data_IF_498713439432
#
_entry.id   IF_498713439432
#
_cell.length_a   1.000
_cell.length_b   1.000
_cell.length_c   1.000
_cell.angle_alpha   90.00
_cell.angle_beta   90.00
_cell.angle_gamma   90.00
#
_symmetry.space_group_name_H-M   'P 1'
#
loop_
_entity.id
_entity.type
_entity.pdbx_description
1 polymer ?
#
# COMPACT_ATOMS: atom_id res chain seq x y z
N UNK A 1 -4.63 16.36 -37.19
CA UNK A 1 -3.84 17.07 -36.42
C UNK A 1 -2.65 17.05 -36.53
N UNK A 2 -2.29 18.41 -36.35
CA UNK A 2 -0.87 18.96 -35.88
C UNK A 2 -0.01 17.95 -34.62
N UNK A 3 0.77 17.69 -34.63
CA UNK A 3 1.12 16.91 -33.62
C UNK A 3 2.48 18.21 -32.83
N UNK A 4 2.16 18.52 -31.25
CA UNK A 4 2.87 19.24 -31.03
C UNK A 4 4.42 18.74 -29.70
N UNK A 5 5.08 18.75 -29.95
CA UNK A 5 6.52 18.11 -29.37
C UNK A 5 6.51 18.53 -27.68
N UNK A 6 6.04 17.89 -27.00
CA UNK A 6 6.02 18.08 -25.26
C UNK A 6 7.19 18.48 -24.89
N UNK A 7 7.44 19.95 -24.00
CA UNK A 7 8.63 20.50 -23.35
C UNK A 7 9.50 19.53 -22.74
N UNK A 8 10.34 19.89 -22.00
CA UNK A 8 11.16 19.53 -20.91
C UNK A 8 10.60 18.93 -19.67
N UNK A 9 9.76 20.12 -19.00
CA UNK A 9 8.97 20.39 -18.29
C UNK A 9 7.64 19.84 -18.10
N UNK A 10 6.73 19.44 -19.34
CA UNK A 10 5.81 18.14 -19.57
C UNK A 10 6.17 17.33 -19.06
N UNK A 11 7.76 16.72 -19.65
CA UNK A 11 8.04 15.28 -19.41
C UNK A 11 8.45 15.04 -17.92
N UNK A 12 9.13 15.68 -17.13
CA UNK A 12 9.90 16.39 -15.72
C UNK A 12 8.29 16.25 -14.74
N UNK A 13 7.20 16.48 -15.65
CA UNK A 13 6.39 16.78 -14.69
C UNK A 13 5.15 15.04 -14.77
N UNK A 14 5.84 14.65 -15.71
CA UNK A 14 5.13 13.57 -15.81
C UNK A 14 6.03 12.19 -15.31
N UNK A 15 7.42 12.39 -15.17
CA UNK A 15 8.17 11.56 -14.31
C UNK A 15 7.48 11.63 -12.82
N UNK A 16 7.50 12.97 -12.00
CA UNK A 16 6.92 12.80 -10.93
C UNK A 16 5.75 12.10 -11.31
N UNK A 17 4.91 12.43 -12.15
CA UNK A 17 3.11 12.21 -11.73
C UNK A 17 3.76 10.00 -11.72
N UNK A 18 4.19 9.45 -12.58
CA UNK A 18 4.73 8.06 -12.60
C UNK A 18 5.36 7.56 -11.50
N UNK A 19 6.41 8.41 -10.77
CA UNK A 19 6.94 8.02 -9.88
C UNK A 19 6.11 8.04 -8.60
N UNK A 20 5.05 8.95 -8.45
CA UNK A 20 4.02 8.84 -7.34
C UNK A 20 3.00 7.72 -7.28
N UNK A 21 2.05 7.63 -8.97
CA UNK A 21 2.16 6.50 -9.17
C UNK A 21 2.59 5.19 -8.98
N UNK A 22 4.12 4.78 -8.89
CA UNK A 22 5.25 3.56 -8.82
C UNK A 22 4.36 3.48 -7.25
N UNK A 23 5.39 4.87 -6.18
CA UNK A 23 4.84 4.68 -5.33
C UNK A 23 3.41 4.37 -4.71
N UNK A 24 2.52 4.37 -4.95
CA UNK A 24 1.14 4.61 -4.42
C UNK A 24 0.95 2.69 -4.67
N UNK A 25 1.38 2.12 -5.92
CA UNK A 25 1.13 1.02 -6.15
C UNK A 25 2.39 -0.05 -5.30
N UNK A 26 3.47 0.74 -4.85
CA UNK A 26 4.59 -0.39 -3.91
C UNK A 26 3.89 -0.02 -2.40
N UNK A 27 3.12 0.76 -2.21
CA UNK A 27 2.56 0.87 -1.13
C UNK A 27 1.74 -0.25 -0.57
N UNK A 28 0.59 -0.24 -1.90
CA UNK A 28 -0.45 -1.24 -1.85
C UNK A 28 -0.09 -2.70 -1.72
N UNK A 29 1.37 -3.08 -2.77
CA UNK A 29 1.67 -4.28 -2.41
C UNK A 29 2.14 -4.58 -1.42
N UNK A 30 2.86 -3.89 -0.56
CA UNK A 30 3.22 -3.94 0.87
C UNK A 30 2.40 -4.40 1.76
N UNK A 31 1.05 -3.69 1.63
CA UNK A 31 -0.61 -3.85 2.73
C UNK A 31 -0.88 -5.23 1.93
N UNK A 32 -0.50 -5.81 1.33
CA UNK A 32 -0.76 -7.17 0.64
C UNK A 32 -1.81 -7.40 -0.51
N UNK A 33 -1.85 -6.38 -1.22
CA UNK A 33 -2.49 -6.73 -2.59
C UNK A 33 -1.30 -6.60 -3.65
N UNK A 34 -0.97 -8.19 -3.97
CA UNK A 34 -0.16 -8.53 -4.60
C UNK A 34 -0.20 -8.18 -6.21
N UNK A 35 -1.51 -7.95 -6.69
CA UNK A 35 -1.91 -7.65 -7.92
C UNK A 35 -1.23 -6.55 -8.48
N UNK A 36 -1.06 -5.38 -7.08
CA UNK A 36 -0.60 -4.23 -7.55
C UNK A 36 0.82 -4.14 -7.98
N UNK A 37 1.52 -5.35 -8.40
CA UNK A 37 2.46 -5.81 -9.22
C UNK A 37 2.20 -5.74 -10.81
N UNK A 38 1.17 -5.65 -11.07
CA UNK A 38 0.84 -5.50 -12.32
C UNK A 38 0.92 -4.14 -13.12
N UNK A 39 0.49 -3.27 -11.60
CA UNK A 39 0.40 -1.58 -12.07
C UNK A 39 2.06 -1.47 -11.48
N UNK A 40 2.94 -1.96 -10.93
CA UNK A 40 4.23 -1.41 -10.62
C UNK A 40 4.75 -1.74 -12.23
N UNK A 41 4.66 -3.14 -12.47
CA UNK A 41 5.38 -3.34 -13.90
C UNK A 41 4.70 -2.38 -14.89
N UNK A 42 3.54 -1.94 -15.23
CA UNK A 42 3.19 -1.29 -16.25
C UNK A 42 4.18 0.30 -15.86
N UNK A 43 4.24 1.01 -14.77
CA UNK A 43 4.97 2.21 -14.26
C UNK A 43 6.08 2.01 -14.91
N UNK A 44 6.50 1.11 -14.62
CA UNK A 44 8.46 0.27 -14.46
C UNK A 44 8.52 0.01 -16.44
N UNK A 45 7.57 -0.17 -16.97
CA UNK A 45 8.00 -0.04 -18.57
C UNK A 45 7.69 1.59 -18.84
N UNK A 46 6.90 2.34 -18.71
CA UNK A 46 6.62 3.51 -18.74
C UNK A 46 7.47 4.55 -18.73
N UNK A 47 8.38 4.38 -17.79
CA UNK A 47 9.75 5.05 -17.09
C UNK A 47 10.72 4.70 -18.35
N UNK A 48 11.02 3.08 -18.45
CA UNK A 48 12.43 2.18 -18.93
C UNK A 48 12.25 1.42 -19.97
N UNK A 49 11.01 1.47 -21.14
CA UNK A 49 10.95 0.72 -21.79
C UNK A 49 11.00 1.48 -23.25
N UNK A 50 11.34 1.18 -24.17
CA UNK A 50 11.87 1.83 -24.69
C UNK A 50 10.83 0.65 -26.59
N UNK A 51 10.21 1.01 -27.42
CA UNK A 51 9.69 -0.20 -28.27
C UNK A 51 9.01 1.55 -29.71
N UNK A 52 7.99 0.87 -30.13
CA UNK A 52 7.48 2.47 -30.99
C UNK A 52 7.29 3.70 -30.37
N UNK A 53 6.94 3.33 -29.21
CA UNK A 53 7.39 4.92 -27.97
C UNK A 53 8.32 4.69 -27.35
N UNK A 54 8.50 5.99 -27.46
CA UNK A 54 9.86 5.37 -26.32
C UNK A 54 9.77 6.38 -24.74
N UNK A 55 10.31 5.65 -24.07
CA UNK A 55 10.39 5.76 -22.75
C UNK A 55 10.75 6.79 -21.65
N UNK A 56 10.02 7.28 -20.79
CA UNK A 56 10.50 8.60 -20.34
C UNK A 56 11.57 9.06 -19.83
N UNK A 57 12.45 8.42 -19.14
CA UNK A 57 14.10 8.29 -18.99
C UNK A 57 14.66 8.23 -20.39
N UNK A 58 14.60 7.64 -21.61
CA UNK A 58 14.99 8.24 -22.89
C UNK A 58 14.79 9.95 -23.95
N UNK A 59 12.76 10.04 -23.46
CA UNK A 59 13.14 11.63 -23.78
C UNK A 59 13.47 12.47 -23.33
N UNK A 60 14.06 12.06 -22.07
CA UNK A 60 14.55 13.14 -20.88
C UNK A 60 16.34 12.80 -21.33
N UNK A 61 16.88 12.15 -22.11
CA UNK A 61 18.41 11.89 -22.49
C UNK A 61 19.12 11.41 -20.82
N UNK A 62 17.97 10.52 -19.82
CA UNK A 62 18.23 9.88 -18.55
C UNK A 62 18.60 8.52 -18.77
N UNK A 63 18.71 7.94 -19.80
CA UNK A 63 18.32 6.40 -20.04
C UNK A 63 19.72 5.28 -19.27
N UNK A 64 20.85 6.30 -19.32
CA UNK A 64 22.55 6.47 -18.97
C UNK A 64 22.69 5.93 -17.51
N UNK A 65 21.42 6.65 -16.89
CA UNK A 65 21.95 6.65 -15.27
C UNK A 65 22.37 4.83 -14.62
N UNK A 66 22.71 5.31 -13.77
CA UNK A 66 23.17 3.51 -13.08
C UNK A 66 22.09 3.28 -12.06
N UNK A 67 21.96 1.82 -11.83
CA UNK A 67 20.56 1.42 -11.41
C UNK A 67 21.25 0.41 -10.23
N UNK A 68 20.89 0.40 -9.24
CA UNK A 68 20.90 -0.08 -8.18
C UNK A 68 20.52 -1.62 -8.22
N UNK A 69 21.51 -2.77 -8.03
CA UNK A 69 21.41 -4.16 -8.12
C UNK A 69 21.20 -4.83 -6.62
N UNK A 70 20.32 -4.98 -6.57
CA UNK A 70 20.01 -6.19 -5.00
C UNK A 70 19.67 -7.54 -5.53
N UNK A 71 20.48 -8.05 -6.69
CA UNK A 71 20.12 -9.39 -7.02
C UNK A 71 21.51 -9.79 -5.84
N UNK A 72 21.56 -11.53 -5.78
CA UNK A 72 22.12 -12.49 -5.26
C UNK A 72 22.92 -12.48 -6.65
N UNK A 73 24.46 -13.20 -6.23
CA UNK A 73 24.76 -13.68 -7.65
C UNK A 73 24.59 -15.11 -8.08
N UNK A 74 24.42 -15.12 -9.33
CA UNK A 74 23.76 -15.98 -10.26
C UNK A 74 24.95 -17.30 -10.48
N UNK A 75 24.69 -18.70 -10.17
CA UNK A 75 25.65 -19.50 -10.26
C UNK A 75 24.31 -20.56 -11.35
N UNK A 76 24.55 -20.75 -12.38
CA UNK A 76 23.90 -21.70 -13.16
C UNK A 76 23.97 -23.20 -12.80
N UNK A 77 25.02 -23.53 -12.23
CA UNK A 77 25.44 -24.85 -11.56
C UNK A 77 25.01 -25.35 -10.01
N UNK A 78 24.17 -24.58 -9.85
CA UNK A 78 23.13 -24.27 -8.38
C UNK A 78 22.32 -25.25 -9.01
N UNK A 79 21.96 -26.17 -8.57
CA UNK A 79 20.41 -27.52 -8.93
C UNK A 79 19.02 -27.19 -8.16
N UNK A 80 19.13 -26.28 -7.30
CA UNK A 80 17.96 -25.16 -6.88
C UNK A 80 17.61 -24.01 -7.65
N UNK A 81 16.42 -23.67 -7.49
CA UNK A 81 15.78 -22.40 -8.07
C UNK A 81 16.33 -21.26 -7.14
N UNK A 82 16.80 -20.48 -8.51
CA UNK A 82 17.68 -19.18 -7.93
C UNK A 82 16.41 -17.88 -8.15
N UNK A 83 16.68 -17.42 -6.72
CA UNK A 83 15.84 -16.08 -6.04
C UNK A 83 16.36 -15.07 -6.14
N UNK A 84 17.14 -14.50 -7.08
CA UNK A 84 18.39 -13.62 -6.74
C UNK A 84 17.33 -12.32 -6.19
N UNK A 85 16.31 -11.63 -6.20
CA UNK A 85 15.80 -10.60 -5.61
C UNK A 85 14.76 -10.97 -4.20
N UNK A 86 14.59 -11.63 -4.20
CA UNK A 86 13.50 -12.25 -3.66
C UNK A 86 13.78 -13.38 -2.31
N UNK A 87 12.95 -13.41 -1.38
CA UNK A 87 13.17 -14.32 0.13
C UNK A 87 11.99 -14.87 0.54
N UNK A 88 11.97 -16.21 0.67
CA UNK A 88 10.89 -17.04 2.06
C UNK A 88 10.89 -16.49 2.99
N UNK A 89 10.22 -16.03 3.66
CA UNK A 89 9.70 -15.98 4.73
C UNK A 89 9.03 -17.16 5.79
N UNK A 90 9.08 -17.57 6.76
CA UNK A 90 8.88 -18.04 7.20
C UNK A 90 7.82 -17.57 8.29
N UNK A 91 6.06 -17.55 7.96
CA UNK A 91 5.16 -16.99 8.98
C UNK A 91 4.67 -18.52 9.56
N UNK A 92 4.06 -17.66 10.89
CA UNK A 92 3.80 -19.30 11.32
C UNK A 92 1.96 -19.30 10.81
N UNK A 93 1.43 -18.77 9.61
CA UNK A 93 0.01 -19.34 9.37
C UNK A 93 0.66 -19.89 7.57
N UNK A 94 2.10 -19.68 6.97
CA UNK A 94 2.51 -20.07 6.05
C UNK A 94 3.46 -19.69 5.79
N UNK A 95 4.26 -19.84 4.63
CA UNK A 95 6.00 -19.70 3.95
C UNK A 95 4.88 -18.57 2.61
N UNK A 96 5.62 -17.40 2.48
CA UNK A 96 5.46 -16.59 1.63
C UNK A 96 6.86 -16.00 0.76
N UNK A 97 6.58 -15.54 -0.35
CA UNK A 97 7.80 -14.68 -1.02
C UNK A 97 7.83 -13.21 -0.39
N UNK A 98 8.77 -12.82 0.27
CA UNK A 98 9.15 -11.12 0.29
C UNK A 98 10.17 -10.29 -0.18
N UNK A 99 9.60 -9.63 -0.26
CA UNK A 99 10.66 -8.26 -1.50
C UNK A 99 11.34 -7.87 -0.31
N UNK A 100 12.40 -8.10 0.05
CA UNK A 100 14.08 -7.39 1.47
C UNK A 100 13.76 -6.01 1.45
N UNK A 101 13.38 -5.04 0.28
CA UNK A 101 14.04 -3.57 0.54
C UNK A 101 15.33 -3.77 0.46
N UNK A 102 15.16 -2.52 1.20
CA UNK A 102 16.51 -1.92 2.68
C UNK A 102 16.73 -3.24 3.43
N UNK A 103 16.41 -4.11 3.76
CA UNK A 103 15.86 -4.80 4.86
C UNK A 103 17.46 -6.09 5.03
N UNK A 104 18.31 -6.39 3.66
CA UNK A 104 19.00 -6.76 3.87
C UNK A 104 20.57 -6.32 3.03
N UNK A 105 21.24 -5.63 4.41
CA UNK A 105 22.32 -5.10 3.64
C UNK A 105 23.36 -5.90 3.28
N UNK A 106 23.36 -7.07 2.85
CA UNK A 106 24.21 -8.36 1.97
C UNK A 106 24.07 -8.17 1.07
N UNK A 107 22.49 -7.76 0.23
CA UNK A 107 22.41 -7.50 -1.21
C UNK A 107 22.72 -6.49 -1.94
N UNK A 108 23.53 -5.33 -1.32
CA UNK A 108 24.02 -4.40 -2.17
C UNK A 108 25.39 -4.55 -2.40
N UNK A 109 25.90 -5.80 -2.29
CA UNK A 109 27.48 -5.72 -2.92
C UNK A 109 27.79 -5.40 -4.25
N UNK A 110 27.17 -5.33 -5.23
CA UNK A 110 27.29 -5.24 -6.08
C UNK A 110 26.94 -3.53 -6.75
N UNK A 111 26.51 -2.79 -5.79
CA UNK A 111 25.78 -1.21 -6.08
C UNK A 111 25.28 -0.81 -7.20
N UNK A 112 26.07 0.39 -7.80
CA UNK A 112 25.27 0.80 -8.97
C UNK A 112 25.69 0.27 -10.68
N UNK A 113 24.97 -0.41 -11.24
CA UNK A 113 25.24 -1.00 -12.84
C UNK A 113 24.81 -0.09 -14.14
N UNK A 114 25.28 -0.49 -15.23
CA UNK A 114 24.55 -0.18 -16.33
C UNK A 114 22.95 -0.20 -16.44
N UNK A 115 22.17 1.06 -16.80
CA UNK A 115 21.05 0.05 -17.55
C UNK A 115 20.90 -0.88 -18.15
N UNK A 116 21.98 -1.09 -19.31
CA UNK A 116 21.94 -2.47 -19.86
C UNK A 116 21.76 -3.64 -19.19
N UNK A 117 23.11 -3.72 -18.42
CA UNK A 117 23.02 -4.66 -17.75
C UNK A 117 22.25 -5.20 -16.37
N UNK A 118 21.31 -4.37 -15.94
CA UNK A 118 20.60 -4.38 -14.79
C UNK A 118 19.36 -4.83 -15.70
N UNK A 119 19.47 -4.83 -17.14
CA UNK A 119 17.90 -4.46 -17.59
C UNK A 119 17.44 -5.95 -17.90
N UNK A 120 18.86 -6.05 -19.24
CA UNK A 120 18.92 -6.97 -19.71
C UNK A 120 19.59 -8.71 -19.57
N UNK A 121 20.43 -8.62 -18.82
CA UNK A 121 21.97 -9.49 -18.85
C UNK A 121 21.47 -9.99 -17.75
N UNK A 122 21.27 -9.97 -16.72
CA UNK A 122 21.35 -10.28 -15.40
C UNK A 122 19.60 -11.18 -15.00
N UNK A 123 20.10 -12.16 -14.79
CA UNK A 123 18.97 -12.96 -14.42
C UNK A 123 18.71 -12.93 -12.97
N UNK A 124 17.45 -12.96 -12.46
CA UNK A 124 16.84 -12.14 -11.40
C UNK A 124 16.08 -14.02 -10.68
N UNK A 125 15.31 -14.14 -11.71
CA UNK A 125 14.88 -15.21 -10.99
C UNK A 125 15.30 -16.92 -12.17
N UNK A 126 14.95 -17.86 -11.31
CA UNK A 126 15.43 -19.04 -12.28
C UNK A 126 14.10 -19.77 -11.87
N UNK A 127 13.51 -20.63 -12.54
CA UNK A 127 12.42 -21.68 -12.04
C UNK A 127 13.19 -23.45 -11.50
N UNK A 128 12.48 -24.20 -11.33
CA UNK A 128 13.07 -25.75 -10.75
C UNK A 128 13.70 -26.22 -12.48
N UNK A 129 13.13 -26.11 -13.30
CA UNK A 129 12.76 -26.03 -14.90
C UNK A 129 14.02 -25.50 -15.50
N UNK A 130 14.82 -24.96 -15.29
CA UNK A 130 15.70 -23.60 -15.75
C UNK A 130 15.78 -23.01 -16.76
N UNK A 131 14.33 -22.23 -16.59
CA UNK A 131 13.84 -21.42 -17.11
C UNK A 131 14.35 -19.67 -16.79
N UNK A 132 15.50 -19.34 -17.44
CA UNK A 132 15.76 -18.01 -16.62
C UNK A 132 15.20 -16.57 -16.98
N UNK A 133 14.53 -15.96 -15.91
CA UNK A 133 14.31 -14.57 -15.78
C UNK A 133 15.16 -13.30 -15.55
N UNK A 134 15.13 -12.11 -16.67
CA UNK A 134 15.85 -11.00 -16.58
C UNK A 134 14.26 -10.43 -15.90
N UNK A 135 14.84 -9.09 -15.71
CA UNK A 135 14.17 -7.89 -14.62
C UNK A 135 13.00 -7.23 -16.23
N UNK A 136 13.85 -7.61 -17.29
CA UNK A 136 12.81 -6.93 -18.45
C UNK A 136 11.83 -7.96 -18.58
N UNK A 137 12.52 -9.24 -18.62
CA UNK A 137 11.28 -10.48 -19.20
C UNK A 137 10.12 -10.08 -18.50
N UNK A 138 10.34 -10.14 -16.74
CA UNK A 138 9.35 -10.36 -15.98
C UNK A 138 8.20 -8.78 -16.18
N UNK A 139 9.04 -7.45 -16.17
CA UNK A 139 8.21 -6.72 -16.23
C UNK A 139 7.50 -6.55 -17.50
N UNK A 140 8.31 -6.64 -18.75
CA UNK A 140 7.54 -6.90 -20.17
C UNK A 140 6.35 -7.63 -20.00
N UNK A 141 6.67 -9.15 -19.76
CA UNK A 141 5.63 -9.90 -19.32
C UNK A 141 4.44 -9.91 -18.50
N UNK A 142 4.14 -9.16 -17.76
CA UNK A 142 3.59 -8.54 -16.70
C UNK A 142 2.29 -8.10 -17.23
N UNK A 143 3.67 -6.92 -17.59
CA UNK A 143 2.73 -5.53 -18.23
C UNK A 143 2.23 -5.84 -19.50
N UNK A 144 2.65 -6.24 -20.25
CA UNK A 144 1.70 -6.44 -22.14
C UNK A 144 1.05 -7.53 -22.28
N UNK A 145 1.42 -8.62 -21.20
CA UNK A 145 0.47 -10.10 -21.73
C UNK A 145 -0.76 -10.55 -20.48
N UNK A 146 -0.14 -10.06 -19.20
CA UNK A 146 -1.24 -10.85 -17.97
C UNK A 146 -1.76 -9.91 -17.61
N UNK A 147 -2.07 -8.97 -18.11
CA UNK A 147 -3.50 -8.04 -17.14
C UNK A 147 -2.44 -6.82 -16.94
N UNK A 148 -1.55 -6.14 -17.45
CA UNK A 148 -0.98 -5.15 -16.70
C UNK A 148 -1.75 -3.62 -17.78
N UNK A 149 -1.21 -3.89 -19.02
CA UNK A 149 -1.93 -3.02 -19.74
C UNK A 149 -2.57 -3.89 -20.89
N UNK A 150 -2.42 -4.67 -21.26
CA UNK A 150 -3.52 -5.91 -21.90
C UNK A 150 -3.29 -7.16 -21.36
N UNK A 151 -4.17 -7.73 -22.01
CA UNK A 151 -4.84 -9.52 -21.42
C UNK A 151 -4.02 -10.33 -23.28
N UNK A 152 -2.74 -11.42 -23.39
CA UNK A 152 -2.91 -11.85 -24.76
C UNK A 152 -3.59 -12.64 -24.17
N UNK A 153 -4.32 -13.37 -25.74
CA UNK A 153 -4.63 -14.87 -25.36
C UNK A 153 -4.01 -15.65 -25.41
N UNK A 154 -2.26 -15.68 -25.44
CA UNK A 154 -1.19 -16.87 -25.46
C UNK A 154 -0.38 -16.35 -24.35
N UNK A 155 0.62 -16.69 -23.55
CA UNK A 155 1.29 -16.93 -22.80
C UNK A 155 2.43 -18.03 -23.28
N UNK A 156 3.87 -16.89 -22.69
CA UNK A 156 4.97 -18.27 -23.09
C UNK A 156 4.69 -19.05 -21.63
N UNK A 157 5.35 -20.23 -22.28
CA UNK A 157 5.55 -21.44 -21.54
C UNK A 157 5.90 -21.73 -20.23
N UNK A 158 7.67 -20.57 -20.70
CA UNK A 158 7.90 -20.69 -19.15
C UNK A 158 7.33 -20.14 -18.44
N UNK A 159 6.65 -18.75 -18.58
CA UNK A 159 6.23 -17.84 -17.74
C UNK A 159 4.66 -18.42 -16.88
N UNK A 160 3.85 -19.38 -17.67
CA UNK A 160 2.66 -20.00 -17.08
C UNK A 160 3.16 -20.72 -16.22
N UNK A 161 4.41 -21.68 -16.27
CA UNK A 161 5.26 -22.74 -15.36
C UNK A 161 4.96 -21.61 -14.44
N UNK A 162 5.83 -20.67 -14.18
CA UNK A 162 6.55 -20.03 -13.26
C UNK A 162 5.25 -19.42 -12.51
N UNK A 163 4.07 -18.98 -12.87
CA UNK A 163 2.97 -18.30 -12.40
C UNK A 163 1.84 -19.34 -11.91
N UNK A 164 1.74 -20.50 -12.83
CA UNK A 164 0.24 -21.47 -12.59
C UNK A 164 0.64 -22.81 -12.24
N UNK A 165 1.75 -23.41 -12.55
CA UNK A 165 2.20 -24.82 -12.60
C UNK A 165 3.64 -24.62 -11.95
N UNK A 166 3.39 -23.89 -10.78
CA UNK A 166 4.24 -23.82 -9.56
C UNK A 166 5.83 -24.11 -9.26
N UNK A 167 6.32 -23.74 -10.78
CA UNK A 167 7.39 -24.27 -11.38
C UNK A 167 8.72 -23.93 -10.37
N UNK A 168 8.59 -22.65 -9.39
CA UNK A 168 9.40 -22.33 -8.95
C UNK A 168 9.88 -23.61 -7.26
N UNK A 169 8.40 -24.44 -7.11
CA UNK A 169 9.09 -25.94 -6.47
C UNK A 169 8.95 -25.49 -4.98
N UNK A 170 8.89 -24.45 -4.34
CA UNK A 170 8.75 -24.31 -3.10
C UNK A 170 6.99 -24.44 -2.34
N UNK A 171 7.44 -25.65 -1.61
CA UNK A 171 6.40 -26.11 -0.50
C UNK A 171 6.33 -25.26 0.85
N UNK A 172 5.07 -25.02 1.18
CA UNK A 172 4.62 -24.76 2.97
C UNK A 172 3.86 -26.17 3.39
N UNK A 173 4.38 -26.53 4.42
CA UNK A 173 3.35 -27.19 5.55
C UNK A 173 3.53 -27.17 6.40
N UNK A 174 2.13 -26.75 6.84
CA UNK A 174 1.39 -26.28 8.09
C UNK A 174 0.22 -27.34 8.56
N UNK A 175 -0.16 -26.74 9.94
CA UNK A 175 -1.63 -27.87 10.28
C UNK A 175 -2.70 -27.53 9.33
N UNK A 176 -2.87 -26.86 8.78
CA UNK A 176 -4.00 -26.52 7.83
C UNK A 176 -3.45 -27.29 6.25
N UNK A 177 -2.51 -28.05 5.89
CA UNK A 177 -2.18 -28.63 4.98
C UNK A 177 -0.80 -28.52 4.15
N UNK A 178 -0.73 -29.20 3.09
CA UNK A 178 0.95 -28.54 1.68
C UNK A 178 -0.01 -27.86 0.82
N UNK A 179 0.89 -27.04 0.63
CA UNK A 179 0.87 -25.98 -1.02
C UNK A 179 1.85 -25.50 -1.17
N UNK A 180 2.10 -25.06 -2.23
CA UNK A 180 3.10 -24.19 -3.24
C UNK A 180 2.99 -22.68 -2.67
N UNK A 181 3.91 -22.10 -2.21
CA UNK A 181 4.56 -21.12 -2.26
C UNK A 181 4.15 -19.82 -3.58
N UNK A 182 3.34 -19.10 -3.91
CA UNK A 182 2.81 -18.52 -5.43
C UNK A 182 3.51 -16.89 -5.16
N UNK A 183 3.67 -16.48 -6.69
CA UNK A 183 3.80 -14.75 -6.28
C UNK A 183 5.51 -14.55 -6.55
N UNK A 184 6.25 -15.66 -6.82
CA UNK A 184 7.90 -15.19 -6.89
C UNK A 184 7.83 -14.09 -8.31
N UNK A 185 7.21 -13.78 -9.06
CA UNK A 185 7.42 -13.12 -9.97
C UNK A 185 6.65 -11.78 -9.57
N UNK A 186 5.52 -11.69 -8.73
CA UNK A 186 5.03 -10.08 -8.23
C UNK A 186 5.89 -9.62 -7.28
N UNK A 187 6.39 -10.11 -6.18
CA UNK A 187 7.48 -10.11 -5.40
C UNK A 187 8.51 -9.73 -5.68
N UNK A 188 9.37 -10.29 -6.94
CA UNK A 188 10.11 -9.57 -7.84
C UNK A 188 10.46 -8.86 -8.35
N UNK A 189 8.97 -7.95 -8.84
CA UNK A 189 8.34 -6.99 -9.38
C UNK A 189 8.47 -5.82 -8.42
N UNK A 190 7.74 -6.24 -6.93
CA UNK A 190 7.73 -5.01 -6.04
C UNK A 190 9.55 -4.79 -5.82
N UNK A 191 10.63 -6.29 -5.84
CA UNK A 191 11.97 -5.67 -5.63
C UNK A 191 12.46 -4.72 -6.09
N UNK A 192 12.42 -4.91 -7.74
CA UNK A 192 12.82 -4.51 -8.81
C UNK A 192 12.32 -2.84 -8.72
N UNK A 193 10.64 -2.47 -8.43
CA UNK A 193 10.57 -1.13 -8.35
C UNK A 193 11.39 -0.37 -6.86
N UNK A 194 11.72 -1.15 -6.26
CA UNK A 194 12.73 -0.89 -5.03
C UNK A 194 14.00 -0.31 -5.98
N UNK A 195 14.79 -0.91 -6.69
CA UNK A 195 15.80 -0.99 -7.46
C UNK A 195 15.54 0.69 -8.04
N UNK A 196 14.42 0.89 -8.97
CA UNK A 196 14.17 1.90 -9.81
C UNK A 196 13.96 2.93 -8.80
N UNK A 197 12.90 2.80 -8.00
CA UNK A 197 13.21 4.49 -7.33
C UNK A 197 14.46 4.98 -6.91
N UNK A 198 14.86 3.97 -5.92
CA UNK A 198 16.26 4.30 -5.15
C UNK A 198 17.10 5.44 -6.70
N UNK A 199 17.36 4.25 -7.75
CA UNK A 199 18.29 4.94 -8.31
C UNK A 199 17.32 6.59 -9.38
N UNK A 200 16.45 6.58 -9.07
CA UNK A 200 15.70 8.08 -9.67
C UNK A 200 15.74 9.19 -8.31
N UNK A 201 15.80 8.67 -7.17
CA UNK A 201 15.62 9.54 -6.07
C UNK A 201 17.27 9.60 -5.83
N UNK A 202 18.14 8.74 -6.76
CA UNK A 202 19.57 9.31 -6.62
C UNK A 202 20.08 10.79 -8.01
N UNK A 203 19.43 10.43 -8.92
CA UNK A 203 19.37 11.19 -10.62
C UNK A 203 18.34 12.59 -9.95
N UNK A 204 17.40 12.05 -9.06
CA UNK A 204 16.46 13.28 -9.20
C UNK A 204 15.59 13.26 -8.19
N UNK A 205 16.88 14.52 -7.40
CA UNK A 205 16.07 14.48 -5.78
C UNK A 205 15.06 15.19 -5.45
N UNK A 206 14.85 16.34 -6.05
CA UNK A 206 13.76 17.37 -5.97
C UNK A 206 12.50 16.70 -6.42
N UNK A 207 12.86 15.79 -7.04
CA UNK A 207 11.17 14.95 -7.31
C UNK A 207 10.35 14.45 -6.14
N UNK A 208 11.82 13.91 -4.92
CA UNK A 208 11.28 12.43 -4.05
C UNK A 208 11.79 14.18 -3.35
N UNK A 209 12.70 15.13 -3.25
CA UNK A 209 12.22 16.16 -2.11
C UNK A 209 10.81 16.57 -2.09
N UNK A 210 10.32 17.12 -3.54
CA UNK A 210 9.35 17.33 -3.72
C UNK A 210 8.00 16.53 -3.20
N UNK A 211 7.80 15.21 -3.36
CA UNK A 211 7.46 14.11 -2.49
C UNK A 211 7.33 14.33 -1.23
N UNK A 212 8.40 14.31 -0.77
CA UNK A 212 8.59 14.46 1.02
C UNK A 212 8.23 15.86 1.54
N UNK A 213 8.22 16.72 0.44
CA UNK A 213 8.46 17.83 1.20
C UNK A 213 6.57 18.89 1.38
N UNK A 214 5.75 17.92 1.54
CA UNK A 214 5.12 18.00 2.32
C UNK A 214 5.73 17.91 4.18
N UNK A 215 6.14 18.75 5.08
CA UNK A 215 6.20 19.14 6.56
C UNK A 215 5.88 18.09 7.15
N UNK A 216 6.24 17.22 7.77
CA UNK A 216 6.06 16.55 9.22
C UNK A 216 5.29 17.65 9.67
N UNK A 217 4.51 17.56 10.71
CA UNK A 217 4.14 18.76 11.95
C UNK A 217 5.20 19.04 12.74
N UNK A 218 5.61 20.06 12.65
CA UNK A 218 6.98 20.36 13.70
C UNK A 218 6.28 19.92 15.35
N UNK A 219 6.23 18.98 15.49
CA UNK A 219 6.22 18.85 17.35
C UNK A 219 7.19 18.91 18.00
N UNK A 220 7.07 20.24 18.58
CA UNK A 220 7.92 20.84 19.45
C UNK A 220 7.43 19.55 21.21
N UNK A 221 8.28 18.97 21.34
CA UNK A 221 8.29 18.24 22.64
C UNK A 221 8.60 19.35 23.89
N UNK A 222 7.60 20.02 24.47
CA UNK A 222 8.42 20.73 26.20
C UNK A 222 7.74 19.99 27.19
N UNK A 223 8.17 19.82 27.78
CA UNK A 223 7.75 19.41 29.61
C UNK A 223 6.98 18.34 29.76
N UNK A 224 7.62 17.47 30.15
CA UNK A 224 8.11 17.17 31.64
C UNK A 224 6.97 16.33 32.47
N UNK A 225 7.33 15.31 32.82
CA UNK A 225 6.42 15.09 33.88
C UNK A 225 6.22 15.58 35.08
N UNK A 226 4.98 15.50 35.52
CA UNK A 226 4.42 15.44 36.90
C UNK A 226 3.12 15.19 37.23
N UNK A 227 2.52 14.31 38.44
CA UNK A 227 1.04 13.86 38.36
C UNK A 227 0.09 14.60 38.57
N UNK A 228 -1.24 14.15 38.11
CA UNK A 228 -2.32 13.72 38.76
C UNK A 228 -2.99 15.10 38.70
N UNK A 229 -4.92 14.47 38.59
CA UNK A 229 -6.22 14.55 38.45
C UNK A 229 -7.05 15.70 37.45
N UNK A 230 -7.45 15.26 37.06
CA UNK A 230 -9.26 14.95 35.82
C UNK A 230 -9.63 15.80 36.40
N UNK A 231 -10.58 17.03 35.77
CA UNK A 231 -11.41 17.96 35.49
C UNK A 231 -11.35 18.61 34.37
N UNK A 232 -12.67 19.33 33.97
CA UNK A 232 -13.17 19.72 32.46
C UNK A 232 -13.25 20.61 32.41
N UNK A 233 -12.02 21.62 31.32
CA UNK A 233 -11.79 22.69 31.15
C UNK A 233 -12.50 23.47 30.09
N UNK A 234 -12.95 24.33 30.22
CA UNK A 234 -12.93 25.98 29.23
C UNK A 234 -13.15 26.46 28.23
N UNK A 235 -13.93 26.66 27.61
CA UNK A 235 -13.36 27.75 26.30
C UNK A 235 -12.74 28.89 26.74
N UNK A 236 -11.12 29.09 26.22
CA UNK A 236 -10.56 30.51 26.26
C UNK A 236 -10.17 30.61 24.91
N UNK A 237 -10.42 31.93 24.09
CA UNK A 237 -9.99 32.17 23.03
C UNK A 237 -8.68 33.04 23.05
N UNK A 238 -8.20 32.99 22.32
CA UNK A 238 -6.61 33.68 22.18
C UNK A 238 -6.35 34.32 20.39
N UNK A 239 -6.60 35.78 20.20
CA UNK A 239 -6.66 36.43 18.87
C UNK A 239 -4.79 36.65 18.81
N UNK A 240 -4.84 37.13 17.67
CA UNK A 240 -3.32 37.92 16.46
C UNK A 240 -2.44 36.93 16.26
N UNK A 241 -2.11 37.04 15.04
CA UNK A 241 -2.58 37.56 14.10
C UNK A 241 -2.08 36.48 13.02
N UNK A 242 -2.16 36.77 11.50
CA UNK A 242 -2.32 35.57 10.29
C UNK A 242 -1.50 35.91 9.41
N UNK A 243 -1.18 34.91 8.67
CA UNK A 243 -1.53 35.15 6.91
C UNK A 243 -1.66 32.95 7.04
N UNK A 244 -3.20 32.96 6.22
CA UNK A 244 -3.00 31.87 5.53
C UNK A 244 -3.36 30.41 5.66
N UNK A 245 -3.68 29.78 6.35
CA UNK A 245 -3.77 28.73 6.72
C UNK A 245 -5.77 28.53 6.50
N UNK A 246 -6.12 27.84 5.54
CA UNK A 246 -7.87 28.02 5.38
C UNK A 246 -7.77 26.84 6.49
N UNK A 247 -8.03 27.18 7.42
CA UNK A 247 -8.85 26.69 8.54
C UNK A 247 -10.48 25.92 8.08
N UNK A 248 -10.64 24.42 7.15
CA UNK A 248 -11.82 24.04 6.93
C UNK A 248 -12.53 23.95 8.47
N UNK A 249 -13.30 24.44 8.41
CA UNK A 249 -14.22 24.70 9.57
C UNK A 249 -14.79 23.00 9.76
N UNK A 250 -14.89 22.60 11.01
CA UNK A 250 -15.26 21.60 11.06
C UNK A 250 -16.54 21.37 11.54
N UNK A 251 -17.17 20.92 10.69
CA UNK A 251 -18.47 20.91 10.75
C UNK A 251 -19.18 19.17 11.02
N UNK A 252 -20.76 20.07 11.68
CA UNK A 252 -21.36 18.32 11.93
C UNK A 252 -22.11 17.67 10.74
N UNK A 253 -22.04 16.85 10.18
CA UNK A 253 -22.98 15.92 9.36
C UNK A 253 -24.32 15.82 9.45
N UNK A 254 -24.62 15.18 10.80
CA UNK A 254 -25.34 14.62 11.42
C UNK A 254 -26.97 15.39 10.34
N UNK A 255 -27.93 14.04 9.91
CA UNK A 255 -28.86 14.12 9.19
C UNK A 255 -28.48 15.02 7.48
N UNK A 256 -27.54 15.01 7.10
CA UNK A 256 -27.19 15.27 5.90
C UNK A 256 -27.95 14.57 4.96
N UNK A 257 -28.35 14.90 4.02
CA UNK A 257 -28.95 14.16 2.82
C UNK A 257 -27.90 14.17 1.17
N UNK A 258 -26.69 14.55 1.61
CA UNK A 258 -25.57 14.71 1.09
C UNK A 258 -25.40 12.97 0.39
N UNK A 259 -25.47 12.60 -1.15
CA UNK A 259 -24.71 11.20 -1.86
C UNK A 259 -23.68 11.11 -1.47
N UNK A 260 -23.63 9.65 -0.95
CA UNK A 260 -22.27 9.41 -1.22
C UNK A 260 -21.53 9.12 -2.41
N UNK A 261 -20.60 10.03 -2.56
CA UNK A 261 -19.40 9.71 -3.69
C UNK A 261 -17.92 9.71 -3.44
N UNK A 262 -16.89 10.06 -4.02
CA UNK A 262 -15.61 9.76 -3.88
C UNK A 262 -15.25 11.16 -3.43
N UNK A 263 -16.30 12.34 -3.86
CA UNK A 263 -15.39 13.86 -3.05
C UNK A 263 -16.30 14.50 -2.06
N UNK A 264 -17.99 13.47 -2.12
CA UNK A 264 -18.35 13.73 -0.64
C UNK A 264 -17.96 13.05 0.88
N UNK A 265 -17.27 11.86 0.20
CA UNK A 265 -16.97 11.21 1.65
C UNK A 265 -15.39 11.22 2.06
N UNK A 266 -14.26 11.65 0.97
CA UNK A 266 -12.99 12.21 1.53
C UNK A 266 -13.51 13.66 2.16
N UNK A 267 -14.49 14.67 1.68
CA UNK A 267 -14.78 15.71 2.30
C UNK A 267 -15.16 16.14 3.80
N UNK A 268 -16.06 14.70 3.58
CA UNK A 268 -16.81 14.20 5.23
C UNK A 268 -15.30 13.97 6.39
N UNK A 269 -14.46 12.98 5.57
CA UNK A 269 -13.40 12.29 6.15
C UNK A 269 -12.56 13.60 6.82
N UNK A 270 -12.19 14.27 5.90
CA UNK A 270 -11.60 15.70 6.53
C UNK A 270 -12.07 16.89 7.29
N UNK A 271 -13.87 16.75 7.39
CA UNK A 271 -13.98 18.00 7.67
C UNK A 271 -14.96 17.83 9.08
N UNK A 272 -15.39 16.12 9.40
CA UNK A 272 -16.44 15.62 10.12
C UNK A 272 -15.75 15.95 11.47
N UNK A 273 -16.80 16.16 12.51
CA UNK A 273 -16.51 16.56 14.43
C UNK A 273 -16.68 14.73 14.70
N UNK A 274 -17.17 14.42 14.08
CA UNK A 274 -16.98 12.86 14.20
C UNK A 274 -15.94 11.93 13.86
N UNK A 275 -15.69 11.99 12.81
CA UNK A 275 -14.18 11.54 12.19
C UNK A 275 -13.01 11.64 13.03
N UNK A 276 -12.81 13.30 13.29
CA UNK A 276 -11.82 13.56 14.13
C UNK A 276 -12.12 13.17 16.01
N UNK A 277 -13.07 12.71 16.38
CA UNK A 277 -13.29 12.19 17.33
C UNK A 277 -12.65 10.61 17.93
N UNK A 278 -12.53 10.19 16.46
CA UNK A 278 -12.58 8.84 16.51
C UNK A 278 -10.91 8.88 16.16
N UNK A 279 -10.60 10.27 15.06
CA UNK A 279 -9.22 9.88 14.94
C UNK A 279 -8.35 10.56 16.47
N UNK A 280 -8.90 11.16 17.25
CA UNK A 280 -8.31 11.62 18.49
C UNK A 280 -8.05 10.28 19.58
N UNK A 281 -9.41 9.41 19.38
CA UNK A 281 -9.42 8.43 20.14
C UNK A 281 -8.00 7.27 19.43
N UNK A 282 -8.15 6.88 17.99
CA UNK A 282 -6.82 6.10 17.74
C UNK A 282 -5.67 6.32 17.69
N UNK A 283 -5.24 7.91 17.99
CA UNK A 283 -4.25 8.38 18.45
C UNK A 283 -3.58 8.23 19.99
N UNK A 284 -4.59 8.58 21.00
CA UNK A 284 -4.28 8.18 22.11
C UNK A 284 -3.86 6.48 22.50
N UNK A 285 -4.42 5.84 21.47
CA UNK A 285 -3.93 4.55 21.65
C UNK A 285 -2.37 4.01 21.35
N UNK A 286 -1.49 5.60 20.51
CA UNK A 286 -0.13 5.79 20.46
C UNK A 286 -0.07 5.27 18.49
N UNK A 287 -1.06 4.80 18.12
CA UNK A 287 -1.36 4.49 16.78
C UNK A 287 -1.59 6.03 15.73
N UNK A 288 -0.15 6.24 14.90
CA UNK A 288 -0.53 7.43 13.74
C UNK A 288 -1.41 7.20 12.91
N UNK A 289 -2.68 7.96 12.32
CA UNK A 289 -3.88 8.62 11.90
C UNK A 289 -2.88 9.30 10.62
N UNK A 290 -2.73 9.05 9.70
CA UNK A 290 -2.62 9.47 8.05
C UNK A 290 -4.20 10.50 7.93
N UNK A 291 -4.00 11.25 6.80
CA UNK A 291 -4.61 11.81 6.00
C UNK A 291 -5.74 10.84 5.65
N UNK A 292 -7.34 11.74 4.69
CA UNK A 292 -8.19 10.51 4.06
C UNK A 292 -7.09 9.62 2.76
N UNK A 293 -7.38 8.69 2.79
CA UNK A 293 -6.88 7.46 1.88
C UNK A 293 -7.75 7.36 0.65
N UNK A 294 -7.66 6.64 -0.47
CA UNK A 294 -8.41 6.38 -1.61
C UNK A 294 -9.57 5.65 -0.72
N UNK A 295 -11.04 6.00 -0.92
CA UNK A 295 -12.12 5.32 0.04
C UNK A 295 -12.91 4.63 -1.17
N UNK A 296 -12.39 3.67 -2.36
CA UNK A 296 -12.83 3.48 -3.06
C UNK A 296 -13.39 1.96 -2.54
N UNK A 297 -12.73 1.36 -1.57
CA UNK A 297 -13.38 0.21 -1.16
C UNK A 297 -14.72 0.37 -0.38
N UNK A 298 -14.05 1.75 0.70
CA UNK A 298 -15.67 2.27 1.72
C UNK A 298 -16.66 2.72 1.05
N UNK A 299 -16.71 3.36 -0.32
CA UNK A 299 -17.49 2.88 -1.19
C UNK A 299 -18.46 1.95 -1.62
N UNK A 300 -18.10 0.86 -2.06
CA UNK A 300 -18.36 -0.24 -2.16
C UNK A 300 -18.88 -0.71 -0.98
N UNK A 301 -18.16 -1.22 0.37
CA UNK A 301 -18.70 -1.21 2.03
C UNK A 301 -20.16 -0.65 1.69
N UNK A 302 -20.03 0.58 2.04
CA UNK A 302 -21.66 1.45 1.93
C UNK A 302 -22.51 0.85 1.66
N UNK A 303 -22.12 0.29 0.22
CA UNK A 303 -23.34 0.71 -0.73
C UNK A 303 -23.43 -1.06 -0.08
N UNK A 304 -22.37 -2.38 0.20
CA UNK A 304 -23.46 -3.21 0.64
C UNK A 304 -24.54 -3.07 1.50
N UNK A 305 -23.57 -2.22 2.39
CA UNK A 305 -25.12 -2.17 3.87
C UNK A 305 -26.23 -1.48 3.49
N UNK A 306 -26.09 -0.71 2.61
CA UNK A 306 -27.23 0.25 1.83
C UNK A 306 -26.77 1.81 2.89
N UNK A 307 -26.21 2.39 2.61
CA UNK A 307 -25.83 3.09 3.40
C UNK A 307 -25.39 4.65 1.81
N UNK A 308 -26.47 5.32 2.42
CA UNK A 308 -26.36 6.03 1.00
C UNK A 308 -25.92 7.78 1.08
N UNK A 309 -26.28 8.26 2.44
CA UNK A 309 -25.72 9.29 2.76
C UNK A 309 -24.97 9.83 3.56
N UNK A 310 -24.39 10.87 3.65
CA UNK A 310 -22.94 11.32 4.50
C UNK A 310 -23.66 11.84 5.53
N UNK A 311 -24.54 11.99 6.38
CA UNK A 311 -25.88 12.20 7.53
C UNK A 311 -26.01 10.52 8.30
N UNK A 312 -26.30 9.42 7.48
CA UNK A 312 -26.49 8.02 7.71
C UNK A 312 -25.04 7.57 8.15
N UNK A 313 -24.28 7.82 7.51
CA UNK A 313 -22.75 7.34 7.61
C UNK A 313 -22.04 7.95 9.00
N UNK A 314 -21.92 9.52 8.85
CA UNK A 314 -22.04 10.08 10.38
C UNK A 314 -22.65 9.76 11.27
N UNK A 315 -23.85 9.34 11.50
CA UNK A 315 -25.30 8.89 12.75
C UNK A 315 -24.32 7.27 13.10
N UNK A 316 -24.12 7.25 12.21
CA UNK A 316 -23.51 5.10 12.45
C UNK A 316 -22.14 5.49 13.52
N UNK A 317 -21.06 6.06 12.93
CA UNK A 317 -20.35 6.83 13.50
C UNK A 317 -20.73 7.04 14.90
N UNK A 318 -21.07 7.99 14.98
CA UNK A 318 -21.50 8.63 16.54
C UNK A 318 -22.57 7.95 17.15
N UNK A 319 -23.49 6.75 16.97
CA UNK A 319 -23.72 5.93 17.53
C UNK A 319 -22.68 4.33 18.22
N UNK A 320 -21.61 4.46 17.17
CA UNK A 320 -20.68 3.81 17.80
C UNK A 320 -20.15 4.47 18.84
N UNK A 321 -20.48 5.65 19.71
CA UNK A 321 -19.16 6.01 20.82
C UNK A 321 -20.18 5.47 22.00
N UNK A 322 -18.87 4.76 22.74
CA UNK A 322 -19.39 4.09 24.00
C UNK A 322 -18.43 2.82 23.75
N UNK A 323 -19.37 2.13 22.81
CA UNK A 323 -18.82 0.85 22.67
C UNK A 323 -17.60 0.71 21.70
N UNK A 324 -17.42 1.15 20.10
CA UNK A 324 -16.56 1.79 19.41
C UNK A 324 -15.34 1.59 19.96
N UNK A 325 -14.57 2.53 21.25
CA UNK A 325 -13.86 3.08 21.64
C UNK A 325 -13.22 1.61 22.52
N UNK A 326 -13.92 0.73 22.86
CA UNK A 326 -13.35 -0.93 23.84
C UNK A 326 -13.40 -1.99 22.40
N UNK A 327 -13.83 -1.68 21.01
CA UNK A 327 -14.11 -2.54 19.85
C UNK A 327 -12.37 -1.98 19.04
N UNK A 328 -12.17 -0.86 19.08
CA UNK A 328 -10.65 -0.16 18.35
C UNK A 328 -9.78 -0.42 19.43
N UNK A 329 -9.82 -0.78 20.69
CA UNK A 329 -8.87 -1.01 21.39
C UNK A 329 -8.58 -2.27 21.39
N UNK A 330 -9.71 -3.19 21.13
CA UNK A 330 -9.52 -4.61 20.74
C UNK A 330 -8.95 -5.05 19.95
N UNK A 331 -9.54 -4.61 18.56
CA UNK A 331 -8.84 -4.13 17.29
C UNK A 331 -7.17 -4.29 17.11
N UNK A 332 -6.60 -3.25 17.82
CA UNK A 332 -5.45 -2.50 17.55
C UNK A 332 -4.80 -3.50 19.02
N UNK A 333 -5.50 -4.64 20.04
CA UNK A 333 -4.63 -5.53 20.79
C UNK A 333 -4.30 -6.85 20.02
N UNK A 334 -5.69 -7.11 19.05
CA UNK A 334 -5.23 -8.33 18.33
C UNK A 334 -4.10 -8.01 17.46
N UNK A 335 -3.99 -6.98 16.64
CA UNK A 335 -3.37 -6.49 15.75
C UNK A 335 -1.75 -6.17 16.57
N UNK A 336 -1.22 -5.26 17.42
CA UNK A 336 -0.41 -5.28 18.34
C UNK A 336 0.27 -6.90 19.38
N UNK A 337 -0.23 -7.81 19.50
CA UNK A 337 0.19 -9.08 19.62
C UNK A 337 1.42 -9.49 18.76
N UNK A 338 1.78 -8.47 17.03
CA UNK A 338 2.34 -9.34 16.57
C UNK A 338 3.62 -8.07 16.06
N UNK A 339 3.06 -6.95 16.67
CA UNK A 339 4.24 -5.75 16.27
C UNK A 339 4.09 -4.68 16.90
N UNK A 340 4.96 -4.04 16.89
CA UNK A 340 5.03 -2.91 18.37
C UNK A 340 3.87 -1.69 17.76
N UNK A 341 3.06 -0.44 18.83
CA UNK A 341 2.14 0.42 18.45
C UNK A 341 3.13 1.34 17.69
N UNK A 342 4.12 1.48 17.69
CA UNK A 342 4.96 2.99 17.15
C UNK A 342 5.10 2.57 15.62
N UNK A 343 5.00 1.77 15.63
CA UNK A 343 5.05 0.83 14.08
C UNK A 343 3.84 1.35 13.28
N UNK A 344 2.40 0.80 14.13
CA UNK A 344 1.28 0.95 13.49
C UNK A 344 0.43 2.38 13.01
N UNK A 345 0.02 2.23 11.88
CA UNK A 345 -0.65 3.75 11.47
C UNK A 345 -1.93 3.01 10.82
N UNK A 346 -2.97 4.02 10.46
CA UNK A 346 -4.41 4.08 9.82
C UNK A 346 -4.00 5.07 9.29
N UNK A 347 -5.36 5.54 7.96
CA UNK A 347 -5.55 6.57 7.40
C UNK A 347 -7.22 7.18 8.19
N UNK A 348 -7.75 7.90 7.90
CA UNK A 348 -8.69 8.26 7.95
C UNK A 348 -10.07 7.55 7.23
N UNK A 349 -9.75 7.19 6.37
CA UNK A 349 -10.69 5.91 5.70
C UNK A 349 -10.81 4.27 6.47
N UNK A 350 -9.22 3.91 7.15
CA UNK A 350 -9.43 3.18 7.79
C UNK A 350 -10.44 3.04 9.23
N UNK A 351 -10.63 4.28 9.65
CA UNK A 351 -11.68 4.42 10.65
C UNK A 351 -12.79 4.11 10.02
N UNK A 352 -13.44 4.35 8.81
CA UNK A 352 -14.84 3.86 8.50
C UNK A 352 -14.94 2.31 8.43
N UNK A 353 -13.85 1.91 7.74
CA UNK A 353 -13.55 0.60 7.33
C UNK A 353 -13.84 0.05 8.86
N UNK A 354 -13.02 -0.38 9.66
CA UNK A 354 -13.59 -0.93 10.68
C UNK A 354 -14.62 -1.07 11.55
N UNK A 355 -15.31 0.44 11.41
CA UNK A 355 -17.11 0.74 11.69
C UNK A 355 -17.62 -0.09 11.00
N UNK A 356 -17.42 -0.06 9.79
CA UNK A 356 -18.12 -0.83 8.82
C UNK A 356 -18.46 -2.36 9.42
N UNK A 357 -17.48 -2.76 9.40
CA UNK A 357 -17.37 -4.31 10.21
C UNK A 357 -17.73 -4.43 11.26
N UNK A 358 -17.53 -3.20 12.30
CA UNK A 358 -18.13 -3.74 13.46
C UNK A 358 -19.40 -3.19 13.46
N UNK A 359 -20.17 -2.79 12.78
CA UNK A 359 -22.06 -2.27 12.75
C UNK A 359 -22.09 -3.17 11.80
N UNK A 360 -21.56 -4.32 10.81
CA UNK A 360 -22.00 -5.43 10.30
C UNK A 360 -21.32 -6.71 10.04
N UNK A 361 -21.35 -6.88 11.05
CA UNK A 361 -20.34 -8.89 11.01
C UNK A 361 -20.72 -9.87 10.42
N UNK A 362 -22.14 -9.52 10.22
CA UNK A 362 -22.72 -10.42 9.17
C UNK A 362 -22.96 -10.17 7.61
N UNK A 363 -22.48 -8.97 7.67
CA UNK A 363 -22.22 -8.73 5.74
C UNK A 363 -20.60 -9.31 5.67
N UNK A 364 -20.19 -8.30 6.35
CA UNK A 364 -18.39 -8.51 6.57
C UNK A 364 -18.29 -9.47 7.44
N UNK A 365 -18.18 -10.50 7.06
CA UNK A 365 -18.16 -11.97 7.92
C UNK A 365 -16.47 -12.49 7.39
N UNK A 366 -15.78 -12.92 7.91
CA UNK A 366 -14.37 -13.27 7.79
C UNK A 366 -13.90 -13.80 6.40
N UNK A 367 -14.97 -14.65 5.73
CA UNK A 367 -14.60 -14.99 4.19
C UNK A 367 -14.62 -13.59 3.15
N UNK A 368 -15.94 -12.65 3.55
CA UNK A 368 -15.79 -11.71 2.60
C UNK A 368 -14.51 -11.00 3.36
N UNK A 369 -14.33 -10.95 3.98
CA UNK A 369 -13.20 -9.87 4.15
C UNK A 369 -11.69 -10.58 3.82
N UNK A 370 -11.46 -11.69 3.89
CA UNK A 370 -10.04 -12.42 3.37
C UNK A 370 -10.32 -12.21 1.80
N UNK A 371 -11.51 -13.04 1.35
CA UNK A 371 -11.41 -13.07 -0.16
C UNK A 371 -11.74 -11.76 -1.32
N UNK A 372 -12.50 -11.28 -0.29
CA UNK A 372 -13.24 -9.94 -1.46
C UNK A 372 -12.65 -8.63 -1.19
N UNK A 373 -11.88 -8.51 0.35
CA UNK A 373 -12.12 -7.40 0.56
C UNK A 373 -9.85 -7.25 1.10
N UNK A 374 -9.81 -8.85 0.98
CA UNK A 374 -8.05 -8.88 0.99
C UNK A 374 -7.24 -8.84 2.67
N UNK A 375 -8.70 -8.57 3.66
CA UNK A 375 -7.87 -8.33 4.92
C UNK A 375 -7.40 -10.23 5.39
N UNK A 376 -6.10 -9.74 5.65
CA UNK A 376 -5.26 -11.16 5.78
C UNK A 376 -5.99 -11.79 7.42
N UNK A 377 -6.21 -11.48 8.28
CA UNK A 377 -6.41 -11.83 9.73
C UNK A 377 -7.97 -10.82 9.84
N UNK A 378 -9.03 -11.20 8.91
CA UNK A 378 -10.31 -10.52 9.31
C UNK A 378 -10.91 -11.08 10.92
N UNK A 379 -10.46 -11.77 11.73
CA UNK A 379 -11.02 -12.11 13.13
C UNK A 379 -10.43 -10.88 14.54
N UNK A 380 -9.26 -10.16 13.83
CA UNK A 380 -9.19 -9.19 14.55
C UNK A 380 -9.78 -7.73 14.54
N UNK A 381 -10.91 -7.88 13.78
CA UNK A 381 -11.55 -7.17 13.40
C UNK A 381 -13.27 -7.40 13.89
N UNK A 382 -13.57 -8.75 13.22
CA UNK A 382 -14.77 -9.31 13.94
C UNK A 382 -14.88 -9.86 15.08
N UNK A 383 -14.20 -10.82 15.80
CA UNK A 383 -14.45 -10.79 17.12
C UNK A 383 -14.40 -9.59 17.80
N UNK A 384 -13.97 -8.66 18.03
CA UNK A 384 -13.91 -7.60 18.70
C UNK A 384 -15.35 -6.87 18.50
N UNK A 385 -15.78 -6.62 17.20
CA UNK A 385 -17.19 -6.57 16.79
C UNK A 385 -18.17 -7.09 17.40
N UNK A 386 -17.87 -8.27 17.14
CA UNK A 386 -19.03 -9.33 18.14
C UNK A 386 -19.14 -9.30 19.67
N UNK A 387 -18.07 -9.00 20.48
CA UNK A 387 -17.90 -8.93 21.64
C UNK A 387 -17.81 -7.46 22.34
N UNK A 388 -18.24 -6.53 21.46
CA UNK A 388 -18.31 -5.52 21.76
C UNK A 388 -19.45 -4.42 21.25
N UNK A 389 -20.05 -4.72 20.20
CA UNK A 389 -21.41 -4.10 19.72
C UNK A 389 -22.63 -4.61 20.43
N UNK A 390 -23.41 -3.77 21.12
CA UNK A 390 -24.08 -4.05 21.81
C UNK A 390 -25.27 -5.04 20.74
N UNK A 391 -25.60 -4.72 19.94
CA UNK A 391 -26.29 -5.56 19.02
C UNK A 391 -26.00 -6.91 18.76
N UNK A 392 -25.24 -7.24 18.81
CA UNK A 392 -24.43 -8.64 18.90
C UNK A 392 -23.72 -9.99 20.24
N UNK A 393 -23.59 -8.37 20.89
CA UNK A 393 -23.64 -9.27 22.88
C UNK A 393 -25.28 -10.19 23.07
N UNK A 394 -24.52 -11.63 23.19
CA UNK A 394 -25.50 -13.02 22.99
C UNK A 394 -25.65 -12.50 24.65
#
# INVERSE_FOLDING_TARGET
>A
MAKVKQSEEDLKSQLKDQIQLLLNSCQLFDEGFKIEAKNIALRIRVLLHDARSHSLLTQLGKKDILFYDTSLDYDSRNPFPYMGLIKIMKRPKGDEFFAPLDEDSSRYLNGKITFSKWWNELIVLEDSNKNPFTRKNLILTVSNKDGGAHVDSELNEEYVNLTRNESIGWMYANNAGEGYIMGAELTTIRQIAHEVLKSLKDEFPEIFESAFNIPPPKIKNSAKEDEMIIEPLKVIVYEGEAESKEYKQKMDFNGSETEINIDSLVFYLEASITVDYWTNFIESLGIKVGLAGMVYKEIQMLKKVNIKTIGELDNLLQKSKGWGEKYLNGVYINICWDVSRERLSTDRSGILKYFLIANFPDIFTDDILERELGHGNPEYFTVPAKLYNPNYQT
#
